data_IF_129457889115
#
_entry.id   IF_129457889115
#
_cell.length_a   1.000
_cell.length_b   1.000
_cell.length_c   1.000
_cell.angle_alpha   90.00
_cell.angle_beta   90.00
_cell.angle_gamma   90.00
#
_symmetry.space_group_name_H-M   'P 1'
#
loop_
_entity.id
_entity.type
_entity.pdbx_description
1 polymer ?
#
# COMPACT_ATOMS: atom_id res chain seq x y z
N UNK A 1 -6.82 -20.74 9.37
CA UNK A 1 -5.87 -20.29 9.00
C UNK A 1 -4.44 -20.01 10.26
N UNK A 2 -3.40 -20.43 10.11
CA UNK A 2 -2.62 -20.00 10.69
C UNK A 2 -2.34 -18.47 11.17
N UNK A 3 -1.52 -18.31 11.87
CA UNK A 3 -1.36 -16.70 12.18
C UNK A 3 -0.17 -15.95 11.79
N UNK A 4 0.59 -17.01 11.41
CA UNK A 4 2.08 -16.84 10.53
C UNK A 4 1.82 -16.76 9.48
N UNK A 5 0.41 -17.50 8.63
CA UNK A 5 0.10 -17.52 7.21
C UNK A 5 -0.27 -15.99 7.03
N UNK A 6 -1.31 -15.42 7.58
CA UNK A 6 -2.23 -14.52 7.56
C UNK A 6 -1.06 -13.21 7.52
N UNK A 7 0.29 -13.18 8.55
CA UNK A 7 1.32 -12.26 8.52
C UNK A 7 1.83 -12.15 6.96
N UNK A 8 2.46 -12.95 6.30
CA UNK A 8 3.12 -13.62 5.14
C UNK A 8 2.04 -13.12 4.21
N UNK A 9 0.85 -13.08 3.98
CA UNK A 9 -0.22 -12.63 3.05
C UNK A 9 -0.80 -11.53 3.08
N UNK A 10 0.08 -10.62 4.42
CA UNK A 10 -0.53 -8.98 4.74
C UNK A 10 0.62 -8.48 4.31
N UNK A 11 2.10 -9.11 4.41
CA UNK A 11 2.99 -9.32 3.75
C UNK A 11 3.45 -8.89 1.91
N UNK A 12 2.84 -10.10 1.78
CA UNK A 12 2.90 -9.70 0.21
C UNK A 12 1.84 -9.17 -0.25
N UNK A 13 0.28 -8.58 0.53
CA UNK A 13 0.16 -7.37 -0.15
C UNK A 13 0.49 -6.62 0.17
N UNK A 14 1.28 -5.81 0.86
CA UNK A 14 2.05 -4.98 1.15
C UNK A 14 3.00 -4.89 0.28
N UNK A 15 3.99 -5.81 -0.31
CA UNK A 15 5.10 -5.59 -1.72
C UNK A 15 3.90 -5.72 -2.45
N UNK A 16 2.89 -6.47 -2.87
CA UNK A 16 2.03 -6.02 -4.49
C UNK A 16 1.85 -4.52 -4.50
N UNK A 17 1.74 -3.75 -3.17
CA UNK A 17 0.96 -2.13 -3.16
C UNK A 17 2.34 -1.61 -3.75
N UNK A 18 3.18 -1.90 -3.48
CA UNK A 18 4.84 -1.32 -3.58
C UNK A 18 5.42 -1.37 -5.06
N UNK A 19 5.05 -2.88 -5.73
CA UNK A 19 4.96 -2.78 -6.97
C UNK A 19 4.20 -2.56 -8.00
N UNK A 20 2.83 -2.03 -7.74
CA UNK A 20 1.76 -1.57 -8.37
C UNK A 20 2.23 0.21 -8.25
N UNK A 21 2.83 0.57 -7.55
CA UNK A 21 3.53 2.03 -7.21
C UNK A 21 4.66 2.09 -8.51
N UNK A 22 5.68 1.15 -8.50
CA UNK A 22 6.69 0.92 -9.22
C UNK A 22 6.61 1.48 -10.71
N UNK A 23 5.60 1.67 -11.62
CA UNK A 23 5.52 1.84 -13.26
C UNK A 23 5.71 3.35 -12.78
N UNK A 24 5.18 4.24 -11.57
CA UNK A 24 4.91 5.59 -11.59
C UNK A 24 6.11 6.19 -11.00
N UNK A 25 6.42 5.51 -9.90
CA UNK A 25 7.52 6.26 -9.31
C UNK A 25 8.77 5.63 -9.76
N UNK A 26 9.47 4.53 -10.47
CA UNK A 26 10.89 4.19 -11.05
C UNK A 26 11.00 4.30 -12.36
N UNK A 27 9.62 4.22 -12.90
CA UNK A 27 9.77 3.94 -14.36
C UNK A 27 9.37 5.84 -15.06
N UNK A 28 8.53 6.24 -14.41
CA UNK A 28 8.06 7.66 -14.40
C UNK A 28 6.75 7.38 -15.13
N UNK A 29 6.58 6.68 -15.37
CA UNK A 29 5.42 6.09 -16.64
C UNK A 29 3.34 6.01 -15.96
N UNK A 30 2.99 7.38 -16.42
CA UNK A 30 1.77 7.33 -15.60
C UNK A 30 1.02 6.11 -16.06
N UNK A 31 1.10 5.46 -15.28
CA UNK A 31 -0.17 4.02 -15.42
C UNK A 31 -1.41 4.36 -14.21
N UNK A 32 -2.48 3.90 -14.53
CA UNK A 32 -3.09 3.64 -13.16
C UNK A 32 -2.86 2.77 -12.45
N UNK A 33 -2.09 2.02 -12.31
CA UNK A 33 -2.11 0.36 -11.60
C UNK A 33 -1.91 0.80 -10.05
N UNK A 34 -1.48 1.70 -10.05
CA UNK A 34 -1.71 2.30 -7.91
C UNK A 34 -2.98 2.21 -7.53
N UNK A 35 -4.10 2.63 -9.03
CA UNK A 35 -5.38 2.44 -8.04
C UNK A 35 -5.97 1.13 -7.57
N UNK A 36 -4.88 0.17 -7.94
CA UNK A 36 -5.47 -1.29 -7.38
C UNK A 36 -5.27 -1.52 -5.87
N UNK A 37 -3.82 -0.56 -5.04
CA UNK A 37 -3.57 0.00 -3.99
C UNK A 37 -5.05 -0.15 -2.92
N UNK A 38 -5.86 0.53 -3.51
CA UNK A 38 -7.11 0.91 -2.91
C UNK A 38 -8.25 -0.05 -2.56
N UNK A 39 -7.55 -1.52 -3.80
CA UNK A 39 -7.89 -2.85 -3.04
C UNK A 39 -7.07 -4.10 -2.11
N UNK A 40 -5.94 -3.48 -3.08
CA UNK A 40 -5.11 -4.91 -2.49
C UNK A 40 -5.10 -4.50 -0.91
N UNK A 41 -4.61 -3.01 -0.70
CA UNK A 41 -3.97 -2.08 0.65
C UNK A 41 -5.41 -2.51 1.51
N UNK A 42 -6.77 -2.17 1.97
CA UNK A 42 -7.43 -2.84 2.60
C UNK A 42 -7.71 -4.43 2.99
N UNK A 43 -7.33 -5.35 1.84
CA UNK A 43 -7.20 -6.92 2.10
C UNK A 43 -6.21 -7.13 2.88
N UNK A 44 -4.80 -6.72 2.74
CA UNK A 44 -3.72 -5.91 3.94
C UNK A 44 -3.96 -5.70 5.04
N UNK A 45 -4.89 -4.84 5.04
CA UNK A 45 -5.20 -4.51 6.36
C UNK A 45 -5.78 -5.34 7.35
N UNK A 46 -6.87 -5.87 6.20
CA UNK A 46 -7.71 -6.59 7.41
C UNK A 46 -6.75 -8.45 7.70
N UNK A 47 -6.19 -8.47 6.52
CA UNK A 47 -5.05 -9.77 7.20
C UNK A 47 -4.21 -9.48 7.81
N UNK A 48 -3.75 -8.43 8.17
CA UNK A 48 -2.44 -7.79 9.50
C UNK A 48 -3.32 -8.11 10.62
N UNK A 49 -4.44 -7.19 10.66
CA UNK A 49 -5.44 -7.10 11.73
C UNK A 49 -5.85 -8.59 12.37
N UNK A 50 -6.34 -9.69 11.16
CA UNK A 50 -6.27 -11.34 11.81
C UNK A 50 -5.17 -11.89 11.70
N UNK A 51 -4.12 -11.85 11.42
CA UNK A 51 -3.00 -11.99 11.92
C UNK A 51 -2.06 -11.52 13.20
N UNK A 52 -2.98 -10.24 14.09
CA UNK A 52 -2.04 -9.69 15.35
C UNK A 52 -1.17 -8.80 15.10
N UNK A 53 -0.86 -8.46 13.82
CA UNK A 53 0.41 -7.89 13.15
C UNK A 53 0.21 -5.94 13.35
N UNK A 54 -0.16 -5.44 13.98
CA UNK A 54 -0.20 -3.76 14.22
C UNK A 54 0.70 -3.37 12.51
N UNK A 55 2.37 -4.03 12.91
CA UNK A 55 3.15 -3.14 11.58
C UNK A 55 2.36 -2.95 10.35
N UNK A 56 2.05 -4.63 10.14
CA UNK A 56 1.82 -4.76 8.89
C UNK A 56 0.29 -3.96 8.51
N UNK A 57 -0.71 -4.05 9.61
CA UNK A 57 -1.83 -3.30 9.33
C UNK A 57 -1.48 -1.75 9.27
N UNK A 58 -0.70 -1.16 9.82
CA UNK A 58 -0.10 0.36 9.44
C UNK A 58 0.64 0.31 8.45
N UNK A 59 1.79 -0.53 7.97
CA UNK A 59 2.22 -0.29 6.20
C UNK A 59 0.98 -0.59 5.51
N UNK A 60 0.32 -1.55 5.35
CA UNK A 60 -0.87 -1.53 4.22
C UNK A 60 -2.05 -0.65 4.30
N UNK A 61 -2.03 0.26 5.31
CA UNK A 61 -3.00 1.65 5.37
C UNK A 61 -1.95 2.56 5.17
N UNK A 62 -0.87 3.03 5.39
CA UNK A 62 -0.45 3.55 4.70
C UNK A 62 -0.30 3.77 3.01
N UNK A 63 0.20 2.24 2.87
CA UNK A 63 -0.38 1.90 1.07
C UNK A 63 -1.41 2.40 0.77
N UNK A 64 -2.26 2.45 1.24
CA UNK A 64 -3.99 2.61 0.75
C UNK A 64 -4.28 4.00 1.06
N UNK A 65 -3.86 4.61 1.38
CA UNK A 65 -3.48 6.61 1.58
C UNK A 65 -2.67 6.98 0.77
N UNK A 66 -1.43 6.25 0.63
CA UNK A 66 -0.39 6.32 -0.14
C UNK A 66 -0.55 7.47 -1.39
N UNK A 67 -1.76 7.44 -2.12
CA UNK A 67 -2.03 8.41 -3.36
C UNK A 67 -2.60 9.53 -3.14
N UNK A 68 -3.11 9.96 -1.72
CA UNK A 68 -3.74 10.99 -0.85
C UNK A 68 -2.01 11.74 -0.40
N UNK A 69 -1.26 10.88 0.17
CA UNK A 69 0.14 11.39 1.07
C UNK A 69 0.67 11.86 -0.30
N UNK A 70 0.98 11.32 -1.19
CA UNK A 70 1.81 11.83 -2.50
C UNK A 70 1.41 12.81 -2.75
N UNK A 71 0.06 13.39 -3.54
CA UNK A 71 -0.41 14.39 -3.75
C UNK A 71 -0.19 15.43 -2.69
N UNK A 72 -0.59 15.01 -1.23
CA UNK A 72 -0.55 16.80 -0.40
C UNK A 72 1.19 16.84 -0.17
N UNK A 73 2.22 16.06 -0.16
CA UNK A 73 3.09 15.86 -0.70
C UNK A 73 3.80 17.19 -1.70
N UNK A 74 3.21 16.63 -2.83
CA UNK A 74 3.50 17.60 -3.98
C UNK A 74 3.29 18.65 -4.33
N UNK A 75 1.76 18.98 -3.78
CA UNK A 75 1.28 19.97 -3.78
C UNK A 75 1.94 20.82 -2.63
N UNK A 76 2.12 20.60 -1.49
CA UNK A 76 2.63 21.31 -0.28
C UNK A 76 4.30 22.15 -0.89
N UNK A 77 5.51 20.86 -1.54
CA UNK A 77 6.58 21.40 -1.94
C UNK A 77 7.00 22.03 -3.32
N UNK A 78 5.78 22.16 -4.09
CA UNK A 78 5.83 22.61 -5.51
C UNK A 78 4.68 23.13 -6.15
N UNK A 79 3.47 23.38 -4.81
CA UNK A 79 2.10 24.00 -4.77
C UNK A 79 2.88 25.96 -4.95
N UNK A 80 2.06 26.68 -6.05
CA UNK A 80 2.08 28.10 -6.16
C UNK A 80 2.20 28.64 -4.92
#
# INVERSE_FOLDING_TARGET
MNKKNLKIWSLACFIICLLLWAPNLIFQISSPFWTFTFLVGPIGIALGIFGKSYVFTILNAIMSFSFFIFIFIGYSLFGP
#
